data_IF_039301398410
#
_entry.id   IF_039301398410
#
_cell.length_a   1.000
_cell.length_b   1.000
_cell.length_c   1.000
_cell.angle_alpha   90.00
_cell.angle_beta   90.00
_cell.angle_gamma   90.00
#
_symmetry.space_group_name_H-M   'P 1'
#
loop_
_entity.id
_entity.type
_entity.pdbx_description
1 polymer ?
#
# COMPACT_ATOMS: atom_id res chain seq x y z
N UNK A 1 17.42 -11.41 43.83
CA UNK A 1 17.52 -10.12 43.24
C UNK A 1 18.18 -9.76 41.76
N UNK A 2 18.77 -10.68 41.11
CA UNK A 2 18.70 -10.91 39.27
C UNK A 2 17.34 -12.06 39.36
N UNK A 3 16.69 -12.76 39.91
CA UNK A 3 15.90 -13.02 39.00
C UNK A 3 14.25 -12.09 38.93
N UNK A 4 13.61 -11.19 39.38
CA UNK A 4 13.46 -10.03 39.69
C UNK A 4 13.12 -9.20 38.21
N UNK A 5 14.97 -8.86 38.20
CA UNK A 5 15.15 -7.66 37.05
C UNK A 5 14.89 -8.25 35.62
N UNK A 6 14.92 -9.72 35.59
CA UNK A 6 14.95 -10.47 34.62
C UNK A 6 13.32 -10.50 34.13
N UNK A 7 12.36 -10.42 35.13
CA UNK A 7 10.91 -10.62 34.58
C UNK A 7 10.53 -9.15 34.83
N UNK A 8 10.96 -7.81 35.17
CA UNK A 8 10.64 -6.59 34.57
C UNK A 8 10.58 -6.41 33.49
N UNK A 9 11.76 -6.71 32.38
CA UNK A 9 12.46 -6.97 30.64
C UNK A 9 11.01 -7.65 29.87
N UNK A 10 10.72 -8.62 30.70
CA UNK A 10 9.68 -9.39 29.79
C UNK A 10 8.37 -9.08 29.78
N UNK A 11 7.86 -8.11 30.69
CA UNK A 11 5.90 -7.87 30.48
C UNK A 11 6.25 -6.88 29.14
N UNK A 12 5.47 -7.27 28.15
CA UNK A 12 5.15 -7.02 26.90
C UNK A 12 4.34 -5.62 26.93
N UNK A 13 4.40 -4.42 26.64
CA UNK A 13 3.68 -2.98 26.35
C UNK A 13 3.49 -3.12 25.15
N UNK A 14 2.16 -2.72 24.90
CA UNK A 14 1.60 -2.01 23.36
C UNK A 14 0.90 -1.05 23.57
N UNK A 15 1.15 -0.02 22.10
CA UNK A 15 0.71 0.78 22.56
C UNK A 15 -1.13 1.30 22.36
N UNK A 16 -1.73 1.89 22.80
CA UNK A 16 -2.90 1.75 22.69
C UNK A 16 -3.72 3.19 22.30
N UNK A 17 -3.57 4.10 20.99
CA UNK A 17 -3.56 5.05 20.99
C UNK A 17 -2.60 5.91 21.89
N UNK A 18 -2.40 6.66 22.57
CA UNK A 18 -1.64 7.64 23.65
C UNK A 18 -0.90 6.84 24.78
N UNK A 19 -1.78 5.65 25.09
CA UNK A 19 -1.64 4.84 25.87
C UNK A 19 -0.82 3.73 25.96
N UNK A 20 0.03 3.12 27.20
CA UNK A 20 0.94 1.95 26.85
C UNK A 20 -0.09 0.95 27.84
N UNK A 21 -0.42 -0.39 27.39
CA UNK A 21 -1.02 -1.30 27.84
C UNK A 21 -0.15 -1.99 28.45
N UNK A 22 0.13 -2.43 29.85
CA UNK A 22 0.69 -3.47 30.13
C UNK A 22 0.14 -4.68 31.04
N UNK A 23 0.85 -5.77 31.55
CA UNK A 23 0.25 -6.57 32.29
C UNK A 23 -0.70 -7.39 31.97
N UNK A 24 -1.17 -7.15 30.53
CA UNK A 24 -2.36 -7.63 29.93
C UNK A 24 -1.91 -9.31 29.60
N UNK A 25 -1.07 -10.00 29.83
CA UNK A 25 -0.82 -11.11 29.22
C UNK A 25 -0.87 -12.18 30.91
N UNK A 26 -1.55 -13.31 31.16
CA UNK A 26 -1.54 -13.67 32.18
C UNK A 26 0.18 -14.64 32.52
N UNK A 27 0.32 -14.47 33.90
CA UNK A 27 1.61 -15.01 34.46
C UNK A 27 1.84 -15.84 33.91
N UNK A 28 1.35 -17.13 33.98
CA UNK A 28 1.41 -18.29 33.31
C UNK A 28 1.83 -17.91 31.49
N UNK A 29 1.64 -17.49 31.06
CA UNK A 29 1.77 -17.27 29.07
C UNK A 29 3.48 -16.32 29.79
N UNK A 30 3.99 -15.72 30.87
CA UNK A 30 5.08 -15.19 30.66
C UNK A 30 6.15 -15.77 31.67
N UNK A 31 5.88 -16.64 31.84
CA UNK A 31 6.66 -17.96 33.05
C UNK A 31 6.69 -19.50 31.91
N UNK A 32 5.68 -19.66 31.36
CA UNK A 32 5.83 -21.24 30.64
C UNK A 32 6.08 -20.69 28.66
N UNK A 33 5.12 -19.23 28.43
CA UNK A 33 5.08 -19.32 27.37
C UNK A 33 6.39 -18.95 26.60
N UNK A 34 6.28 -18.61 25.08
CA UNK A 34 7.69 -18.86 24.39
C UNK A 34 6.63 -17.17 23.77
N UNK A 35 7.12 -15.99 24.40
CA UNK A 35 7.18 -14.71 23.76
C UNK A 35 8.13 -14.77 22.43
N UNK A 36 7.92 -13.89 21.30
CA UNK A 36 8.11 -13.52 20.48
C UNK A 36 7.96 -12.11 20.04
N UNK A 37 9.04 -11.11 20.28
CA UNK A 37 8.24 -9.63 20.45
C UNK A 37 8.89 -9.59 18.46
N UNK A 38 8.14 -8.92 17.84
CA UNK A 38 7.85 -8.82 16.71
C UNK A 38 8.13 -6.99 16.31
N UNK A 39 9.42 -7.16 16.02
CA UNK A 39 10.01 -5.49 15.86
C UNK A 39 10.36 -5.54 14.37
N UNK A 40 10.20 -4.23 13.84
CA UNK A 40 10.88 -4.28 12.26
C UNK A 40 12.39 -4.51 12.67
N UNK A 41 13.30 -4.88 11.36
CA UNK A 41 15.02 -5.24 12.01
C UNK A 41 15.23 -3.94 12.08
N UNK A 42 16.13 -3.68 12.71
CA UNK A 42 16.89 -2.63 13.22
C UNK A 42 18.33 -2.91 12.34
N UNK A 43 18.24 -1.46 11.97
CA UNK A 43 19.54 -1.08 10.87
C UNK A 43 19.49 -0.84 9.51
N UNK A 44 18.29 -0.02 9.44
CA UNK A 44 18.65 0.65 7.91
C UNK A 44 18.64 2.00 7.95
N UNK A 45 19.94 2.69 8.54
CA UNK A 45 20.06 4.06 8.76
C UNK A 45 19.83 4.91 7.24
N UNK A 46 19.31 5.92 7.68
CA UNK A 46 19.30 6.75 6.08
C UNK A 46 20.55 6.86 5.77
N UNK A 47 20.12 7.40 4.00
CA UNK A 47 21.41 7.73 3.73
C UNK A 47 22.19 9.25 3.89
N UNK A 48 23.76 8.86 4.18
CA UNK A 48 24.02 10.47 4.89
C UNK A 48 24.22 11.47 3.64
N UNK A 49 23.83 11.17 2.71
CA UNK A 49 24.01 12.03 1.47
C UNK A 49 22.51 12.33 0.20
N UNK A 50 21.58 12.21 0.74
CA UNK A 50 20.19 12.27 -0.07
C UNK A 50 20.52 13.17 -1.44
N UNK A 51 21.03 14.19 -1.08
CA UNK A 51 20.93 15.34 -2.50
C UNK A 51 21.91 14.51 -3.45
N UNK A 52 22.79 14.26 -3.18
CA UNK A 52 23.89 13.45 -4.20
C UNK A 52 23.47 12.03 -4.46
N UNK A 53 22.29 11.26 -3.41
CA UNK A 53 22.04 10.02 -4.29
C UNK A 53 21.12 10.28 -5.51
N UNK A 54 20.57 11.48 -5.03
CA UNK A 54 19.29 12.12 -6.21
C UNK A 54 19.89 12.23 -7.65
N UNK A 55 21.01 13.32 -7.56
CA UNK A 55 21.69 13.91 -8.57
C UNK A 55 22.23 12.59 -9.44
N UNK A 56 22.48 11.10 -8.53
CA UNK A 56 23.07 10.23 -9.06
C UNK A 56 22.19 9.40 -9.92
N UNK A 57 20.97 9.11 -8.96
CA UNK A 57 19.81 8.82 -9.59
C UNK A 57 19.30 8.95 -10.85
N UNK A 58 19.51 10.47 -11.47
CA UNK A 58 18.91 11.37 -12.34
C UNK A 58 19.92 11.69 -13.81
N UNK A 59 21.28 10.97 -13.46
CA UNK A 59 22.55 11.09 -14.39
C UNK A 59 22.95 9.85 -14.28
N UNK A 60 22.74 8.70 -13.42
CA UNK A 60 22.82 7.52 -14.05
C UNK A 60 22.24 6.92 -13.22
N UNK A 61 21.52 6.12 -14.50
CA UNK A 61 20.67 4.62 -14.88
C UNK A 61 20.97 3.68 -14.50
N UNK A 62 20.47 2.91 -13.46
CA UNK A 62 20.26 2.13 -12.56
C UNK A 62 20.28 0.55 -13.37
N UNK A 63 19.55 1.10 -14.80
CA UNK A 63 18.97 -0.01 -16.00
C UNK A 63 19.95 0.73 -17.06
N UNK A 64 20.89 1.01 -17.52
CA UNK A 64 21.31 1.12 -18.17
C UNK A 64 21.06 0.57 -19.91
N UNK A 65 20.85 -1.22 -20.17
CA UNK A 65 20.61 -1.65 -20.97
C UNK A 65 19.06 -1.71 -21.33
N UNK A 66 18.66 -0.87 -20.35
CA UNK A 66 16.86 -0.93 -20.67
C UNK A 66 16.99 0.98 -20.75
N UNK A 67 16.82 1.77 -20.52
CA UNK A 67 17.08 3.40 -20.28
C UNK A 67 17.93 3.98 -19.85
N UNK A 68 18.27 4.85 -21.11
CA UNK A 68 19.54 5.60 -20.23
C UNK A 68 19.05 6.50 -19.06
N UNK A 69 19.83 7.25 -18.62
CA UNK A 69 19.83 8.21 -17.52
C UNK A 69 18.98 9.48 -17.95
N UNK A 70 18.39 10.36 -17.04
CA UNK A 70 17.47 10.98 -17.58
C UNK A 70 18.49 12.23 -18.06
N UNK A 71 19.00 12.23 -17.49
CA UNK A 71 20.89 13.52 -17.80
C UNK A 71 20.95 13.18 -19.41
N UNK A 72 21.08 11.96 -20.12
CA UNK A 72 21.71 11.83 -21.30
C UNK A 72 20.39 11.51 -22.13
N UNK A 73 18.94 11.07 -21.73
CA UNK A 73 17.89 11.56 -22.61
C UNK A 73 17.93 13.13 -22.65
N UNK A 74 17.52 14.52 -21.81
CA UNK A 74 17.32 15.26 -21.47
C UNK A 74 18.33 16.24 -22.50
N UNK A 75 20.03 15.66 -22.53
CA UNK A 75 21.17 16.48 -23.31
C UNK A 75 21.15 15.71 -24.78
N UNK A 76 20.55 14.80 -25.05
CA UNK A 76 20.33 14.35 -26.25
C UNK A 76 19.43 14.35 -27.24
N UNK A 77 18.23 14.35 -26.64
CA UNK A 77 16.74 14.07 -26.83
C UNK A 77 15.08 15.54 -26.85
N UNK A 78 15.41 15.45 -25.70
CA UNK A 78 14.24 16.32 -24.85
C UNK A 78 14.45 17.83 -26.22
N UNK A 79 12.90 17.99 -26.52
CA UNK A 79 12.56 19.12 -27.40
C UNK A 79 12.25 20.24 -26.49
N UNK A 80 12.05 20.35 -25.21
CA UNK A 80 11.65 21.67 -24.68
C UNK A 80 9.96 21.35 -24.66
N UNK A 81 9.36 20.63 -24.78
CA UNK A 81 7.71 19.91 -23.90
C UNK A 81 7.75 19.79 -22.87
N UNK A 82 6.73 19.01 -22.27
CA UNK A 82 5.97 18.81 -21.19
C UNK A 82 6.85 17.65 -20.52
N UNK A 83 7.21 18.26 -18.94
CA UNK A 83 7.47 17.16 -18.07
C UNK A 83 6.77 17.03 -17.07
N UNK A 84 5.89 15.66 -16.73
CA UNK A 84 5.19 15.31 -16.33
C UNK A 84 5.94 14.59 -14.63
N UNK A 85 5.59 14.88 -13.76
CA UNK A 85 6.81 14.39 -12.46
C UNK A 85 4.84 13.82 -11.89
N UNK A 86 4.95 12.47 -11.87
CA UNK A 86 3.95 11.64 -11.35
C UNK A 86 4.07 11.61 -9.62
N UNK A 87 3.74 11.81 -8.79
CA UNK A 87 3.82 11.95 -7.06
C UNK A 87 2.30 10.71 -5.95
N UNK A 88 2.93 11.10 -5.13
CA UNK A 88 2.08 10.02 -4.67
C UNK A 88 0.95 11.70 -3.63
N UNK A 89 -0.53 10.62 -3.12
CA UNK A 89 -1.26 11.54 -2.60
C UNK A 89 -1.21 11.61 -1.47
N UNK A 90 -2.34 11.94 -0.18
CA UNK A 90 -2.25 12.43 1.32
C UNK A 90 -2.65 11.47 1.53
N UNK A 91 -3.24 10.09 1.13
CA UNK A 91 -3.17 8.57 1.57
C UNK A 91 -2.00 7.81 2.04
N UNK A 92 -0.61 8.94 1.84
CA UNK A 92 0.67 8.50 1.84
C UNK A 92 1.61 9.51 2.99
N UNK A 93 2.61 8.95 3.10
CA UNK A 93 3.34 9.72 4.40
C UNK A 93 3.80 11.08 3.52
N UNK A 94 3.85 10.83 2.31
CA UNK A 94 4.98 11.95 1.37
C UNK A 94 6.18 12.67 1.79
N UNK A 95 6.97 11.39 2.84
CA UNK A 95 7.89 12.01 3.17
C UNK A 95 8.96 11.58 2.03
N UNK A 96 9.03 11.21 0.88
CA UNK A 96 9.78 11.25 0.03
C UNK A 96 10.14 12.36 -1.09
N UNK A 97 8.71 12.66 -1.37
CA UNK A 97 8.79 13.81 -2.27
C UNK A 97 8.69 15.06 -1.62
N UNK A 98 8.42 15.53 -0.26
CA UNK A 98 8.77 16.11 0.19
C UNK A 98 9.97 16.84 0.37
N UNK A 99 11.02 15.32 0.59
CA UNK A 99 12.26 15.52 0.53
C UNK A 99 13.55 15.78 -1.23
N UNK A 100 12.64 14.88 -1.65
CA UNK A 100 13.35 14.66 -3.15
C UNK A 100 12.79 15.62 -4.51
N UNK A 101 11.63 16.53 -4.04
CA UNK A 101 10.53 16.96 -4.88
C UNK A 101 11.96 18.16 -5.22
N UNK A 102 11.97 19.13 -3.88
CA UNK A 102 12.43 20.27 -4.49
C UNK A 102 14.42 20.16 -5.50
N UNK A 103 14.67 19.34 -4.90
CA UNK A 103 15.86 18.68 -5.56
C UNK A 103 15.86 18.27 -7.18
N UNK A 104 14.79 17.69 -7.36
CA UNK A 104 14.41 17.40 -8.42
C UNK A 104 13.88 18.06 -9.68
N UNK A 105 13.14 19.84 -8.78
CA UNK A 105 12.57 20.46 -9.74
C UNK A 105 14.03 21.14 -10.31
N UNK A 106 14.99 21.62 -9.21
CA UNK A 106 15.76 22.19 -9.39
C UNK A 106 17.02 21.80 -10.39
N UNK A 107 17.34 20.77 -10.26
CA UNK A 107 18.10 19.78 -11.26
C UNK A 107 16.94 19.68 -12.64
N UNK A 108 15.68 19.62 -13.24
CA UNK A 108 15.47 19.85 -14.10
C UNK A 108 15.39 20.93 -14.60
N UNK A 109 15.31 22.09 -14.15
CA UNK A 109 15.31 23.31 -14.38
C UNK A 109 17.44 23.98 -14.97
N UNK A 110 17.61 23.40 -14.47
CA UNK A 110 19.20 23.32 -14.87
C UNK A 110 19.40 22.63 -15.81
N UNK A 111 18.61 21.47 -16.24
CA UNK A 111 18.88 20.75 -17.16
C UNK A 111 18.02 20.98 -18.68
N UNK A 112 17.37 22.41 -18.72
CA UNK A 112 16.89 22.85 -19.73
C UNK A 112 15.19 22.65 -19.69
N UNK A 113 14.62 22.15 -18.87
CA UNK A 113 13.45 22.33 -18.66
C UNK A 113 13.01 23.57 -17.81
N UNK A 114 11.51 24.19 -18.31
CA UNK A 114 11.10 25.22 -18.19
C UNK A 114 10.00 25.35 -17.30
N UNK A 115 9.98 26.45 -16.32
CA UNK A 115 9.34 25.72 -15.05
C UNK A 115 7.32 25.77 -15.56
N UNK A 116 7.17 26.69 -16.55
CA UNK A 116 5.64 26.66 -17.08
C UNK A 116 5.38 24.72 -17.62
N UNK A 117 6.43 24.22 -18.06
CA UNK A 117 6.57 22.93 -18.84
C UNK A 117 6.55 21.66 -18.03
N UNK A 118 7.32 22.40 -16.49
CA UNK A 118 7.08 20.99 -15.73
C UNK A 118 5.58 21.13 -15.20
N UNK A 119 4.79 19.79 -14.34
CA UNK A 119 3.58 19.49 -14.06
C UNK A 119 3.69 18.14 -12.75
N UNK A 120 3.29 18.63 -11.95
CA UNK A 120 3.28 17.28 -11.22
C UNK A 120 2.11 16.86 -10.86
N UNK A 121 1.77 15.76 -11.32
CA UNK A 121 0.38 15.13 -11.64
C UNK A 121 -0.04 13.90 -10.40
N UNK A 122 -0.33 14.17 -9.28
CA UNK A 122 -1.16 13.13 -7.88
C UNK A 122 -1.76 11.81 -7.94
N UNK A 123 -0.69 11.21 -7.98
CA UNK A 123 -1.12 9.31 -8.00
C UNK A 123 -2.32 9.19 -7.82
N UNK A 124 -3.43 9.94 -7.49
CA UNK A 124 -4.93 9.57 -6.35
C UNK A 124 -5.64 8.70 -7.18
N UNK A 125 -5.63 7.92 -8.36
CA UNK A 125 -6.42 7.04 -8.88
C UNK A 125 -7.91 7.47 -8.54
N UNK A 126 -8.67 7.21 -6.96
CA UNK A 126 -9.99 7.40 -7.24
C UNK A 126 -10.12 7.72 -6.05
N UNK A 127 -9.42 8.20 -5.02
CA UNK A 127 -9.45 8.81 -4.31
C UNK A 127 -10.05 10.72 -4.00
N UNK A 128 -10.60 11.00 -3.50
CA UNK A 128 -11.46 12.41 -3.35
C UNK A 128 -10.33 13.41 -3.61
N UNK A 129 -10.64 14.70 -3.96
CA UNK A 129 -9.91 16.00 -3.83
C UNK A 129 -9.19 16.02 -2.42
N UNK A 130 -8.20 16.89 -2.31
CA UNK A 130 -7.16 17.54 -1.14
C UNK A 130 -8.11 18.10 -0.23
N UNK A 131 -7.98 18.01 1.01
CA UNK A 131 -8.61 19.27 1.67
C UNK A 131 -7.25 20.22 1.85
N UNK A 132 -8.00 21.35 2.17
CA UNK A 132 -6.74 22.69 2.46
C UNK A 132 -5.34 22.13 3.01
N UNK A 133 -5.67 21.79 3.97
CA UNK A 133 -4.63 20.89 4.91
C UNK A 133 -3.80 20.13 4.31
N UNK A 134 -4.15 19.47 3.70
CA UNK A 134 -3.33 18.34 3.17
C UNK A 134 -2.65 18.53 1.89
N UNK A 135 -2.62 19.66 1.27
CA UNK A 135 -1.92 20.17 0.65
C UNK A 135 -0.45 20.60 0.68
N UNK A 136 -0.36 21.30 1.98
CA UNK A 136 0.74 21.49 2.42
C UNK A 136 1.79 20.23 2.94
N UNK A 137 0.90 18.99 3.06
CA UNK A 137 1.19 18.07 4.61
C UNK A 137 1.90 16.65 3.06
N UNK A 138 1.27 17.18 1.79
CA UNK A 138 1.51 16.49 0.30
C UNK A 138 3.07 17.22 -0.16
N UNK A 139 3.41 18.72 -0.08
CA UNK A 139 4.63 19.29 -0.96
C UNK A 139 5.15 20.24 0.15
N UNK A 140 4.81 19.98 1.16
CA UNK A 140 5.80 21.04 2.34
C UNK A 140 6.32 22.29 2.16
N UNK A 141 7.45 23.27 1.64
CA UNK A 141 7.22 24.42 1.16
C UNK A 141 7.44 24.71 -0.09
N UNK A 142 7.12 23.68 -1.00
CA UNK A 142 6.92 24.15 -2.40
C UNK A 142 5.27 24.15 -2.60
N UNK A 143 4.15 23.92 -1.86
CA UNK A 143 3.12 24.27 -1.98
C UNK A 143 2.75 25.67 -2.54
N UNK A 144 2.96 26.54 -1.85
CA UNK A 144 3.13 27.75 -1.91
C UNK A 144 3.60 28.80 -3.30
N UNK A 145 4.81 27.85 -3.11
CA UNK A 145 5.74 28.52 -4.61
C UNK A 145 4.82 27.64 -6.32
N UNK A 146 4.48 26.76 -6.17
CA UNK A 146 4.26 25.74 -7.18
C UNK A 146 2.83 25.26 -7.75
N UNK A 147 2.46 25.59 -6.83
CA UNK A 147 1.07 25.38 -6.77
C UNK A 147 -0.07 25.19 -7.93
N UNK A 148 0.23 26.52 -8.57
CA UNK A 148 0.08 26.70 -10.37
C UNK A 148 0.42 25.01 -10.91
N UNK A 149 1.02 24.47 -10.81
CA UNK A 149 1.81 23.26 -11.22
C UNK A 149 1.35 22.05 -10.63
N UNK A 150 0.61 22.00 -9.60
CA UNK A 150 0.35 20.92 -9.29
C UNK A 150 -0.81 20.25 -9.52
N UNK A 151 -0.77 19.17 -9.83
CA UNK A 151 -2.66 18.89 -10.70
C UNK A 151 -3.07 17.25 -9.77
N UNK A 152 -4.65 17.40 -9.54
CA UNK A 152 -4.94 16.08 -9.11
C UNK A 152 -5.57 15.77 -10.55
N UNK A 153 -5.43 14.17 -10.14
CA UNK A 153 -5.42 13.24 -11.21
C UNK A 153 -7.27 13.01 -10.97
N UNK A 154 -8.00 13.12 -11.40
CA UNK A 154 -9.71 12.47 -12.21
C UNK A 154 -9.52 11.78 -12.61
N UNK A 155 -10.27 10.08 -12.32
CA UNK A 155 -9.93 9.07 -12.87
C UNK A 155 -11.43 9.07 -14.06
N UNK A 156 -12.28 10.25 -14.41
CA UNK A 156 -12.54 9.86 -15.51
C UNK A 156 -13.02 11.71 -16.41
N UNK A 157 -11.65 12.33 -15.89
CA UNK A 157 -11.92 13.70 -16.66
C UNK A 157 -10.39 13.57 -17.16
N UNK A 158 -9.99 14.42 -18.48
CA UNK A 158 -8.88 15.11 -18.99
C UNK A 158 -8.11 13.50 -19.11
N UNK A 159 -8.72 12.31 -19.92
CA UNK A 159 -8.38 11.34 -19.99
C UNK A 159 -7.80 10.80 -21.68
N UNK A 160 -6.89 10.32 -21.84
CA UNK A 160 -6.34 9.67 -23.40
C UNK A 160 -6.10 7.97 -23.38
N UNK A 161 -6.59 7.63 -24.24
CA UNK A 161 -6.79 6.22 -24.25
C UNK A 161 -5.59 5.45 -25.19
N UNK A 162 -4.50 5.22 -24.90
CA UNK A 162 -3.78 4.66 -24.96
C UNK A 162 -3.28 3.41 -25.70
N UNK A 163 -4.62 2.57 -25.22
CA UNK A 163 -4.77 1.27 -25.67
C UNK A 163 -5.86 0.53 -25.45
N UNK A 164 -6.04 -1.29 -25.49
CA UNK A 164 -6.90 -1.59 -25.10
C UNK A 164 -6.15 -3.26 -24.65
N UNK A 165 -6.76 -3.59 -23.09
CA UNK A 165 -6.03 -4.93 -22.56
C UNK A 165 -6.91 -6.10 -23.59
N UNK A 166 -6.30 -7.24 -23.39
CA UNK A 166 -6.97 -7.97 -24.03
C UNK A 166 -8.34 -8.56 -23.15
N UNK A 167 -8.57 -8.56 -22.18
CA UNK A 167 -10.28 -8.27 -21.70
C UNK A 167 -11.07 -7.82 -22.26
N UNK A 168 -10.55 -6.77 -23.26
CA UNK A 168 -11.31 -5.14 -23.87
C UNK A 168 -11.37 -4.06 -22.99
N UNK A 169 -11.16 -4.05 -21.85
CA UNK A 169 -10.36 -3.06 -20.64
C UNK A 169 -10.15 -1.84 -21.49
N UNK A 170 -10.35 -0.43 -21.78
CA UNK A 170 -9.99 0.80 -22.46
C UNK A 170 -8.39 1.16 -21.48
N UNK A 171 -7.39 0.88 -22.15
CA UNK A 171 -6.11 1.53 -21.65
C UNK A 171 -6.27 2.92 -21.49
N UNK A 172 -6.27 4.09 -20.59
CA UNK A 172 -6.64 5.11 -20.90
C UNK A 172 -5.89 5.94 -19.09
N UNK A 173 -5.18 7.15 -19.66
CA UNK A 173 -4.04 7.52 -19.05
C UNK A 173 -4.35 9.22 -18.59
N UNK A 174 -3.99 9.71 -17.43
CA UNK A 174 -4.36 11.10 -17.31
C UNK A 174 -3.87 12.32 -18.59
N UNK A 175 -4.39 12.93 -18.93
CA UNK A 175 -4.26 13.04 -20.57
C UNK A 175 -2.78 14.16 -20.35
N UNK A 176 -2.46 15.09 -19.04
CA UNK A 176 -2.03 15.81 -18.86
C UNK A 176 -0.46 14.45 -18.43
N UNK A 177 -0.17 13.73 -18.05
CA UNK A 177 0.78 12.18 -18.31
C UNK A 177 1.03 11.95 -19.86
N UNK A 178 -0.05 12.04 -20.24
CA UNK A 178 -0.06 10.83 -21.65
C UNK A 178 0.51 12.23 -23.02
N UNK A 179 0.07 13.89 -22.89
CA UNK A 179 0.72 14.18 -23.90
C UNK A 179 2.11 14.66 -23.32
N UNK A 180 2.85 13.98 -22.70
CA UNK A 180 4.13 14.35 -21.97
C UNK A 180 5.22 14.02 -22.40
N UNK A 181 6.07 15.14 -22.97
CA UNK A 181 7.69 14.45 -23.79
C UNK A 181 8.35 13.62 -22.51
N UNK A 182 8.06 14.07 -21.25
CA UNK A 182 8.95 13.33 -20.05
C UNK A 182 8.02 12.58 -19.24
N UNK A 183 8.22 11.60 -18.38
CA UNK A 183 7.46 11.67 -17.08
C UNK A 183 8.48 10.93 -16.34
N UNK A 184 8.42 11.38 -15.30
CA UNK A 184 8.82 10.78 -14.60
C UNK A 184 8.36 10.42 -13.18
N UNK A 185 8.41 8.80 -12.87
CA UNK A 185 7.87 8.39 -11.65
C UNK A 185 8.42 8.56 -10.44
N UNK A 186 8.33 9.51 -9.37
CA UNK A 186 8.71 9.64 -8.33
C UNK A 186 7.73 8.74 -7.03
N UNK A 187 8.41 7.69 -6.72
CA UNK A 187 7.39 7.29 -5.77
C UNK A 187 8.60 6.46 -4.45
N UNK A 188 7.92 6.36 -3.47
CA UNK A 188 8.59 5.26 -2.39
C UNK A 188 8.29 4.12 -2.58
N UNK A 189 8.61 2.83 -2.30
CA UNK A 189 7.86 1.60 -2.17
C UNK A 189 7.85 1.18 -0.44
N UNK A 190 6.61 0.27 -0.51
CA UNK A 190 6.08 -0.50 0.50
C UNK A 190 5.03 -1.34 0.69
N UNK A 191 4.79 -2.12 1.46
CA UNK A 191 3.83 -3.14 1.47
C UNK A 191 2.54 -3.03 0.78
N UNK A 192 2.08 -3.62 0.28
CA UNK A 192 0.72 -3.73 0.09
C UNK A 192 0.05 -4.67 0.09
N UNK A 193 -1.28 -4.65 0.99
CA UNK A 193 -2.28 -6.21 1.06
C UNK A 193 -2.63 -7.12 -0.08
N UNK A 194 -3.20 -6.22 -1.50
CA UNK A 194 -3.34 -7.23 -2.20
C UNK A 194 -2.61 -7.07 -3.31
N UNK A 195 -1.66 -6.02 -3.46
CA UNK A 195 -0.91 -5.88 -4.44
C UNK A 195 0.66 -6.31 -4.53
N UNK A 196 0.59 -6.59 -3.63
CA UNK A 196 2.40 -7.17 -3.24
C UNK A 196 2.96 -5.84 -2.66
N UNK A 197 3.16 -5.45 -3.53
CA UNK A 197 4.30 -3.72 -3.13
C UNK A 197 3.41 -2.95 -3.97
N UNK A 198 3.46 -1.73 -3.24
CA UNK A 198 3.64 -0.14 -3.97
C UNK A 198 4.30 0.37 -4.11
N UNK A 199 4.38 1.78 -5.36
CA UNK A 199 5.42 2.47 -6.04
C UNK A 199 5.41 2.39 -7.38
N UNK A 200 6.26 2.64 -8.19
CA UNK A 200 6.71 2.02 -9.31
C UNK A 200 5.79 2.05 -10.09
N UNK A 201 5.25 1.22 -10.71
CA UNK A 201 4.37 0.66 -11.44
C UNK A 201 2.75 0.96 -11.30
N UNK A 202 2.54 0.73 -10.05
CA UNK A 202 1.41 1.58 -9.59
C UNK A 202 1.08 3.14 -9.49
N UNK A 203 2.01 4.12 -9.73
CA UNK A 203 2.11 5.44 -10.25
C UNK A 203 1.31 5.27 -11.33
N UNK A 204 1.49 4.57 -12.27
CA UNK A 204 0.51 4.75 -13.87
C UNK A 204 -0.43 3.73 -13.39
N UNK A 205 -1.02 2.50 -13.10
CA UNK A 205 -1.90 2.28 -12.78
C UNK A 205 -1.86 1.80 -11.41
N UNK A 206 -2.90 2.35 -10.13
CA UNK A 206 -3.74 2.87 -11.01
C UNK A 206 -3.67 4.40 -10.63
N UNK A 207 -2.50 4.55 -10.43
CA UNK A 207 -2.31 6.02 -10.24
C UNK A 207 -3.06 7.47 -10.58
N UNK A 208 -2.17 7.27 -12.05
CA UNK A 208 -3.33 8.50 -13.10
C UNK A 208 -4.34 7.39 -14.16
N UNK A 209 -4.33 6.30 -13.97
CA UNK A 209 -5.35 5.76 -14.71
C UNK A 209 -6.82 6.07 -14.76
N UNK A 210 -7.30 6.12 -15.80
CA UNK A 210 -9.02 5.85 -16.23
C UNK A 210 -10.16 4.67 -15.15
N UNK A 211 -11.07 5.14 -14.65
CA UNK A 211 -11.87 4.56 -13.67
C UNK A 211 -11.72 2.72 -14.29
N UNK A 212 -12.16 2.34 -15.59
CA UNK A 212 -12.33 1.57 -16.31
C UNK A 212 -11.11 0.12 -15.92
N UNK A 213 -9.78 0.98 -16.40
CA UNK A 213 -8.49 0.31 -15.68
C UNK A 213 -8.26 -0.02 -14.42
N UNK A 214 -8.73 0.72 -13.69
CA UNK A 214 -8.57 1.13 -12.14
C UNK A 214 -9.23 0.13 -11.75
N UNK A 215 -10.78 0.04 -11.99
CA UNK A 215 -11.48 -1.02 -11.54
C UNK A 215 -11.15 -2.54 -12.10
N UNK A 216 -10.99 -2.40 -13.38
CA UNK A 216 -10.44 -4.43 -13.70
C UNK A 216 -9.01 -4.40 -13.38
N UNK A 217 -8.21 -3.76 -12.72
CA UNK A 217 -6.94 -3.96 -12.25
C UNK A 217 -7.40 -4.53 -10.19
N UNK A 218 -8.30 -3.74 -9.83
CA UNK A 218 -8.61 -4.14 -8.68
C UNK A 218 -9.39 -5.26 -8.31
N UNK A 219 -10.25 -5.55 -9.65
CA UNK A 219 -11.16 -6.56 -10.01
C UNK A 219 -10.36 -8.54 -10.01
N UNK A 220 -9.36 -8.03 -10.31
CA UNK A 220 -8.00 -9.18 -9.95
C UNK A 220 -7.70 -9.54 -9.03
N UNK A 221 -8.42 -8.98 -7.47
CA UNK A 221 -8.16 -9.56 -5.89
C UNK A 221 -8.56 -11.10 -6.09
N UNK A 222 -9.97 -11.20 -6.55
CA UNK A 222 -10.80 -11.97 -5.99
C UNK A 222 -10.89 -12.79 -6.89
N UNK A 223 -10.86 -14.45 -5.73
CA UNK A 223 -10.79 -15.35 -6.15
C UNK A 223 -12.48 -15.96 -6.27
N UNK A 224 -12.88 -17.66 -6.30
CA UNK A 224 -14.04 -17.76 -6.34
C UNK A 224 -14.23 -17.66 -4.88
N UNK A 225 -14.06 -17.59 -3.65
CA UNK A 225 -14.20 -17.49 -2.54
C UNK A 225 -13.04 -16.70 -2.04
N UNK A 226 -13.59 -15.03 -1.58
CA UNK A 226 -12.18 -14.45 -1.15
C UNK A 226 -11.21 -13.81 -2.04
N UNK A 227 -9.73 -13.91 -1.58
CA UNK A 227 -8.51 -13.07 -2.71
C UNK A 227 -8.52 -14.27 -3.66
N UNK A 228 -8.23 -14.16 -4.73
CA UNK A 228 -7.35 -14.66 -5.65
C UNK A 228 -5.82 -15.69 -4.96
N UNK A 229 -6.03 -16.98 -5.33
CA UNK A 229 -4.28 -17.51 -4.97
C UNK A 229 -3.36 -16.08 -5.39
N UNK A 230 -2.24 -15.91 -4.32
CA UNK A 230 -0.92 -14.98 -4.25
C UNK A 230 -1.28 -13.99 -4.46
N UNK A 231 -2.76 -13.02 -3.97
CA UNK A 231 -2.85 -11.99 -3.78
C UNK A 231 -2.81 -11.86 -2.72
N UNK A 232 -1.42 -11.46 -2.09
CA UNK A 232 -1.07 -10.87 -0.57
C UNK A 232 -0.02 -10.14 -1.09
N UNK A 233 0.35 -9.58 0.56
CA UNK A 233 1.67 -8.60 1.00
C UNK A 233 2.93 -9.08 0.44
N UNK A 234 3.49 -8.50 -0.21
CA UNK A 234 4.88 -8.85 -0.91
C UNK A 234 4.94 -9.58 -1.84
N UNK A 235 3.71 -10.39 -2.68
CA UNK A 235 3.80 -11.10 -3.39
C UNK A 235 3.24 -10.69 -4.94
N UNK A 236 4.54 -10.68 -5.64
CA UNK A 236 4.32 -10.08 -6.97
C UNK A 236 4.15 -11.29 -7.76
N UNK A 237 5.33 -12.21 -7.83
CA UNK A 237 5.03 -13.31 -8.80
C UNK A 237 3.62 -14.29 -8.69
N UNK A 238 3.04 -14.32 -9.76
CA UNK A 238 2.12 -15.08 -9.93
C UNK A 238 0.73 -14.11 -9.10
N UNK A 239 0.98 -13.13 -8.62
CA UNK A 239 -0.03 -12.31 -8.05
C UNK A 239 -0.85 -11.57 -9.33
N UNK A 240 -2.62 -12.30 -9.67
CA UNK A 240 -2.92 -11.16 -10.60
C UNK A 240 -2.96 -10.23 -10.92
N UNK A 241 -2.97 -9.70 -9.76
CA UNK A 241 -3.28 -7.73 -9.92
C UNK A 241 -1.94 -7.33 -10.46
N UNK A 242 -1.01 -7.70 -9.96
CA UNK A 242 0.40 -7.47 -10.03
C UNK A 242 0.52 -7.91 -11.70
N UNK A 243 -0.08 -8.98 -11.83
CA UNK A 243 0.49 -9.12 -13.50
C UNK A 243 -0.62 -8.56 -14.51
N UNK A 244 -1.65 -8.43 -14.34
CA UNK A 244 -2.60 -7.90 -15.19
C UNK A 244 -1.75 -6.27 -14.91
N UNK A 245 -1.41 -5.74 -13.99
CA UNK A 245 -0.98 -4.15 -13.68
C UNK A 245 0.29 -3.73 -14.71
N UNK A 246 1.13 -5.03 -14.39
CA UNK A 246 2.05 -5.05 -15.45
C UNK A 246 1.95 -5.01 -16.61
N UNK A 247 0.82 -6.17 -17.66
CA UNK A 247 0.45 -5.92 -18.93
C UNK A 247 -0.08 -4.68 -19.04
N UNK A 248 -0.61 -3.36 -18.83
CA UNK A 248 -1.62 -2.32 -18.37
C UNK A 248 -0.25 -1.15 -18.46
N UNK A 249 0.56 -1.73 -17.56
CA UNK A 249 1.27 -0.10 -17.51
C UNK A 249 2.72 -0.57 -18.80
N UNK A 250 2.98 -1.84 -19.25
CA UNK A 250 3.40 -2.04 -20.51
C UNK A 250 2.68 -1.16 -21.47
N UNK A 251 1.68 -1.15 -21.68
CA UNK A 251 1.15 -0.99 -23.10
C UNK A 251 0.98 0.43 -22.59
N UNK A 252 0.99 1.18 -21.40
CA UNK A 252 0.73 2.78 -21.61
C UNK A 252 2.53 3.16 -21.73
N UNK A 253 3.74 2.40 -21.34
CA UNK A 253 4.48 2.91 -22.03
C UNK A 253 5.43 2.65 -23.23
N UNK A 254 4.85 1.33 -24.08
CA UNK A 254 4.92 1.20 -25.27
C UNK A 254 4.05 2.36 -26.07
N UNK A 255 3.03 2.68 -25.85
CA UNK A 255 2.18 3.69 -26.18
C UNK A 255 2.96 5.34 -26.33
N UNK A 256 3.08 5.76 -25.16
CA UNK A 256 4.22 6.57 -25.02
C UNK A 256 5.91 6.97 -25.48
N UNK A 257 6.25 5.71 -25.46
CA UNK A 257 7.73 5.73 -26.55
C UNK A 257 7.59 5.71 -27.61
N UNK A 258 6.16 4.87 -28.45
CA UNK A 258 5.40 4.88 -29.71
C UNK A 258 5.56 6.82 -30.56
N UNK A 259 5.26 7.53 -29.17
CA UNK A 259 4.94 8.98 -29.35
C UNK A 259 6.15 9.82 -29.21
N UNK A 260 7.21 8.95 -28.82
CA UNK A 260 8.84 9.83 -28.92
C UNK A 260 8.56 10.34 -27.24
N UNK A 261 7.77 10.10 -26.46
CA UNK A 261 8.08 9.93 -24.87
C UNK A 261 9.08 9.13 -24.13
N UNK A 262 9.47 9.59 -23.02
CA UNK A 262 10.47 9.18 -22.24
C UNK A 262 9.97 8.74 -21.00
N UNK A 263 9.77 7.83 -19.94
CA UNK A 263 9.16 7.25 -18.99
C UNK A 263 10.29 6.61 -18.08
N UNK A 264 10.80 7.31 -17.24
CA UNK A 264 11.68 7.17 -16.20
C UNK A 264 11.06 7.13 -14.46
N UNK A 265 11.43 6.47 -13.58
CA UNK A 265 11.50 5.95 -12.65
C UNK A 265 12.13 6.52 -11.89
N UNK A 266 12.14 7.31 -10.45
CA UNK A 266 13.08 7.41 -9.54
C UNK A 266 12.23 7.00 -8.37
N UNK A 267 12.61 5.74 -7.57
CA UNK A 267 12.55 4.99 -6.39
C UNK A 267 13.21 4.89 -5.22
N UNK A 268 12.47 4.99 -4.14
CA UNK A 268 13.05 5.25 -2.96
C UNK A 268 12.84 4.22 -1.88
N UNK A 269 13.32 4.05 -1.10
CA UNK A 269 12.82 3.25 -0.13
C UNK A 269 12.92 3.63 1.37
N UNK A 270 11.99 3.94 2.32
CA UNK A 270 11.93 4.73 3.40
C UNK A 270 12.38 3.74 4.81
N UNK A 271 12.95 3.76 5.90
CA UNK A 271 12.66 3.55 7.10
C UNK A 271 11.60 3.92 7.67
N UNK A 272 11.63 3.07 8.96
CA UNK A 272 10.29 3.76 9.62
C UNK A 272 10.49 5.07 10.16
N UNK A 273 11.75 5.19 10.56
CA UNK A 273 11.65 7.08 10.72
C UNK A 273 11.74 7.86 9.05
N UNK A 274 10.83 7.38 8.67
CA UNK A 274 10.85 8.17 7.19
C UNK A 274 12.03 8.73 6.42
N UNK A 275 13.64 7.92 6.95
CA UNK A 275 14.39 8.32 6.12
C UNK A 275 14.77 7.50 4.80
N UNK A 276 15.35 7.96 3.48
CA UNK A 276 15.56 7.37 2.60
C UNK A 276 17.13 6.76 2.75
N UNK A 277 16.53 5.18 2.69
CA UNK A 277 17.70 3.89 3.10
C UNK A 277 18.29 3.57 1.61
N UNK A 278 17.36 4.04 0.44
CA UNK A 278 17.73 3.57 -1.07
C UNK A 278 17.34 4.42 -1.84
N UNK A 279 17.88 4.96 -2.90
CA UNK A 279 17.56 5.72 -4.17
C UNK A 279 17.97 5.34 -5.16
N UNK A 280 17.12 5.04 -6.60
CA UNK A 280 17.72 4.69 -7.70
C UNK A 280 16.86 5.63 -8.51
N UNK A 281 17.44 5.36 -9.78
CA UNK A 281 16.59 6.22 -11.22
C UNK A 281 16.88 4.85 -12.21
N UNK A 282 15.83 4.64 -12.81
CA UNK A 282 16.07 4.41 -14.24
C UNK A 282 14.31 3.32 -14.77
N UNK A 283 14.40 2.13 -14.93
CA UNK A 283 13.33 1.36 -15.60
C UNK A 283 12.10 0.88 -14.53
N UNK A 284 11.32 1.59 -14.88
CA UNK A 284 9.94 1.14 -13.35
C UNK A 284 9.56 0.32 -13.22
N UNK A 285 9.96 -1.26 -13.97
CA UNK A 285 9.82 -2.62 -13.15
C UNK A 285 10.85 -3.23 -12.61
N UNK A 286 12.24 -2.89 -13.34
CA UNK A 286 13.53 -3.33 -12.88
C UNK A 286 13.67 -2.77 -11.34
N UNK A 287 13.53 -1.52 -11.08
CA UNK A 287 13.49 -0.93 -9.93
C UNK A 287 12.83 -1.60 -9.20
N UNK A 288 11.19 -1.48 -9.30
CA UNK A 288 10.82 -2.14 -8.55
C UNK A 288 10.81 -3.22 -7.84
N UNK A 289 11.59 -4.04 -9.12
CA UNK A 289 11.50 -5.57 -8.66
C UNK A 289 13.35 -5.27 -8.00
N UNK A 290 14.03 -4.56 -7.88
CA UNK A 290 15.44 -4.70 -7.55
C UNK A 290 15.22 -4.10 -6.08
N UNK A 291 14.81 -2.85 -5.57
CA UNK A 291 14.51 -2.03 -4.24
C UNK A 291 13.58 -2.69 -3.23
N UNK A 292 12.84 -3.82 -4.29
CA UNK A 292 12.13 -4.69 -3.19
C UNK A 292 12.84 -5.33 -2.31
N UNK A 293 13.84 -5.92 -2.38
CA UNK A 293 14.54 -6.35 -1.57
C UNK A 293 15.58 -5.49 -0.68
N UNK A 294 15.47 -4.03 -0.99
CA UNK A 294 15.79 -3.46 0.41
C UNK A 294 14.98 -3.14 1.40
N UNK A 295 13.52 -3.22 0.69
CA UNK A 295 12.11 -2.91 1.38
C UNK A 295 12.12 -4.20 2.09
N UNK A 296 12.86 -5.53 1.90
CA UNK A 296 12.69 -6.66 2.13
C UNK A 296 13.89 -6.56 3.93
N UNK A 297 14.39 -6.04 3.50
CA UNK A 297 15.92 -6.00 4.47
C UNK A 297 15.64 -4.61 5.70
N UNK A 298 14.30 -4.05 5.39
CA UNK A 298 13.99 -3.32 5.99
C UNK A 298 12.73 -3.48 6.95
N UNK A 299 11.92 -3.98 6.39
CA UNK A 299 10.37 -4.46 6.98
C UNK A 299 10.43 -5.46 7.57
N UNK A 300 10.75 -6.96 6.75
CA UNK A 300 10.85 -8.20 7.67
C UNK A 300 11.27 -8.36 8.66
N UNK A 301 10.33 -8.56 9.92
CA UNK A 301 10.78 -8.93 10.78
C UNK A 301 10.48 -11.19 10.77
N UNK A 302 11.69 -11.41 10.87
CA UNK A 302 11.75 -13.38 10.29
C UNK A 302 11.63 -13.58 12.20
N UNK A 303 10.51 -14.75 12.06
CA UNK A 303 9.86 -15.55 13.02
C UNK A 303 10.44 -17.21 12.90
N UNK A 304 10.95 -17.04 14.09
CA UNK A 304 11.35 -18.84 13.69
C UNK A 304 10.42 -19.92 13.49
N UNK A 305 9.04 -19.86 13.71
CA UNK A 305 7.88 -20.57 13.50
C UNK A 305 6.84 -19.45 13.21
N UNK A 306 5.54 -20.21 12.91
CA UNK A 306 4.21 -19.37 13.43
C UNK A 306 4.07 -19.97 14.64
N UNK A 307 3.56 -18.64 14.79
CA UNK A 307 2.54 -18.49 16.45
C UNK A 307 1.31 -19.16 16.55
N UNK A 308 0.62 -19.49 17.65
CA UNK A 308 -0.24 -19.95 18.14
C UNK A 308 -1.07 -18.59 18.26
N UNK A 309 -0.33 -18.14 18.86
CA UNK A 309 -1.24 -16.46 19.02
C UNK A 309 -0.51 -15.08 18.74
N UNK A 310 -1.11 -14.63 18.03
CA UNK A 310 -0.25 -13.16 17.41
C UNK A 310 -1.45 -11.68 18.44
N UNK A 311 -0.73 -10.97 18.91
CA UNK A 311 -1.35 -9.90 19.61
C UNK A 311 -0.68 -8.87 19.10
N UNK A 312 -1.49 -7.80 18.28
CA UNK A 312 -1.06 -6.73 17.56
C UNK A 312 -1.76 -5.46 17.93
N UNK A 313 -0.61 -4.58 17.98
CA UNK A 313 -1.13 -2.96 18.18
C UNK A 313 -1.14 -2.07 16.58
N UNK A 314 -2.76 -1.73 16.34
CA UNK A 314 -2.69 -0.77 15.28
C UNK A 314 -1.97 0.35 15.39
N UNK A 315 -1.66 1.01 16.16
CA UNK A 315 -0.72 2.28 16.62
C UNK A 315 -1.86 3.04 15.70
N UNK A 316 -1.31 3.95 14.79
CA UNK A 316 -1.50 4.92 13.71
C UNK A 316 -2.86 4.60 13.08
N UNK A 317 -2.76 3.07 12.48
CA UNK A 317 -3.91 2.67 11.83
C UNK A 317 -5.30 2.42 13.15
N UNK A 318 -5.13 2.75 14.35
CA UNK A 318 -6.22 2.53 15.24
C UNK A 318 -7.22 3.58 15.42
N UNK A 319 -7.15 4.29 14.05
CA UNK A 319 -8.56 5.33 14.50
C UNK A 319 -9.68 4.90 14.09
N UNK A 320 -10.12 3.31 13.38
CA UNK A 320 -11.14 3.16 13.02
C UNK A 320 -10.89 1.40 12.43
N UNK A 321 -11.86 0.81 12.67
CA UNK A 321 -12.00 -0.64 12.39
C UNK A 321 -11.28 -0.56 10.74
N UNK A 322 -11.92 0.23 10.12
CA UNK A 322 -11.51 0.06 8.49
C UNK A 322 -10.05 -0.06 8.06
N UNK A 323 -9.17 0.92 9.37
CA UNK A 323 -7.55 1.26 9.46
C UNK A 323 -6.79 0.03 9.94
N UNK A 324 -7.93 -0.47 11.01
CA UNK A 324 -7.13 -1.61 11.89
C UNK A 324 -7.12 -2.87 11.22
N UNK A 325 -7.59 -3.38 10.28
CA UNK A 325 -8.05 -4.04 9.34
C UNK A 325 -6.62 -4.34 8.65
N UNK A 326 -5.34 -3.46 8.21
CA UNK A 326 -4.44 -3.67 8.07
C UNK A 326 -3.60 -4.27 9.06
N UNK A 327 -3.63 -3.88 9.90
CA UNK A 327 -2.49 -4.70 11.67
C UNK A 327 -3.22 -6.17 11.52
N UNK A 328 -4.58 -6.56 11.41
CA UNK A 328 -4.78 -7.76 11.29
C UNK A 328 -4.30 -8.55 10.40
N UNK A 329 -4.35 -8.01 9.34
CA UNK A 329 -4.26 -8.56 7.78
C UNK A 329 -2.58 -9.19 8.34
N UNK A 330 -1.62 -8.55 8.96
CA UNK A 330 -0.61 -8.02 8.94
C UNK A 330 0.40 -9.73 9.95
N UNK A 331 -0.91 -9.18 10.95
CA UNK A 331 -0.58 -10.91 12.78
C UNK A 331 -1.33 -12.12 11.99
N UNK A 332 -2.61 -11.88 10.71
CA UNK A 332 -2.86 -13.26 10.42
C UNK A 332 -2.05 -13.86 9.82
N UNK A 333 -0.46 -13.37 9.02
CA UNK A 333 0.53 -13.91 8.46
C UNK A 333 1.48 -14.70 9.13
N UNK A 334 1.84 -13.98 11.13
CA UNK A 334 2.28 -14.35 11.45
C UNK A 334 1.89 -15.68 12.52
N UNK A 335 0.59 -16.36 12.51
CA UNK A 335 -0.19 -17.33 12.95
C UNK A 335 -0.12 -18.30 12.28
N UNK A 336 -0.37 -19.82 13.11
CA UNK A 336 -0.55 -20.95 12.34
C UNK A 336 -2.01 -20.97 11.93
N UNK A 337 -2.35 -21.65 10.69
CA UNK A 337 -3.97 -21.95 10.48
C UNK A 337 -4.68 -22.32 11.85
N UNK A 338 -5.88 -21.79 11.80
CA UNK A 338 -6.47 -21.59 12.71
C UNK A 338 -5.72 -21.05 14.37
N UNK A 339 -4.57 -20.02 14.11
CA UNK A 339 -4.68 -20.07 15.01
C UNK A 339 -4.83 -18.54 15.56
N UNK A 340 -4.75 -17.84 16.51
CA UNK A 340 -5.92 -16.87 17.36
C UNK A 340 -4.61 -15.09 16.97
N UNK A 341 -5.69 -14.10 16.49
CA UNK A 341 -5.31 -12.64 16.31
C UNK A 341 -5.57 -12.32 17.00
N UNK A 342 -4.97 -11.45 18.18
CA UNK A 342 -5.62 -10.54 19.07
C UNK A 342 -5.34 -8.62 18.48
N UNK A 343 -5.69 -7.94 17.69
CA UNK A 343 -5.88 -6.65 17.33
C UNK A 343 -6.14 -5.82 18.47
N UNK A 344 -5.62 -4.99 18.93
CA UNK A 344 -5.45 -3.70 19.81
C UNK A 344 -5.53 -2.21 19.23
N UNK A 345 -6.48 -1.79 19.18
CA UNK A 345 -7.16 -0.47 18.37
C UNK A 345 -7.86 0.28 19.14
N UNK A 346 -7.82 1.51 19.69
CA UNK A 346 -9.07 2.56 20.02
C UNK A 346 -10.06 2.39 19.49
N UNK A 347 -10.10 2.77 18.32
CA UNK A 347 -10.97 3.15 16.97
C UNK A 347 -12.31 4.21 16.97
N UNK A 348 -11.94 5.64 17.41
CA UNK A 348 -12.67 6.70 17.89
C UNK A 348 -13.58 6.96 16.93
N UNK A 349 -13.18 6.67 15.92
CA UNK A 349 -14.21 6.97 14.49
C UNK A 349 -14.74 5.51 14.21
N UNK A 350 -15.48 4.69 15.53
CA UNK A 350 -16.10 3.52 14.81
C UNK A 350 -15.59 2.78 13.65
N UNK A 351 -16.19 2.73 12.75
CA UNK A 351 -16.07 1.52 11.54
C UNK A 351 -15.21 2.60 10.28
N UNK A 352 -15.14 3.65 11.02
CA UNK A 352 -14.27 4.53 9.63
C UNK A 352 -15.31 4.66 8.08
N UNK A 353 -16.26 3.77 7.81
CA UNK A 353 -16.64 4.33 6.71
C UNK A 353 -17.91 3.28 6.62
N UNK A 354 -18.89 3.71 6.16
CA UNK A 354 -20.47 3.71 6.36
C UNK A 354 -20.74 2.01 5.39
N UNK A 355 -20.12 2.46 4.00
CA UNK A 355 -19.87 0.80 3.35
C UNK A 355 -19.43 0.50 3.86
N UNK A 356 -18.14 0.32 4.38
CA UNK A 356 -17.90 -0.48 5.28
C UNK A 356 -18.71 -1.86 6.06
N UNK A 357 -18.88 -0.71 6.84
CA UNK A 357 -20.35 -1.59 8.04
C UNK A 357 -21.10 -1.69 7.57
N UNK A 358 -21.98 -1.08 6.03
CA UNK A 358 -23.13 -1.70 5.73
C UNK A 358 -22.87 -3.13 4.85
N UNK A 359 -21.72 -3.34 4.50
CA UNK A 359 -20.92 -4.83 4.20
C UNK A 359 -21.32 -5.63 5.22
N UNK A 360 -20.45 -5.12 6.59
CA UNK A 360 -20.32 -6.02 7.91
C UNK A 360 -21.95 -6.52 7.94
N UNK A 361 -22.76 -5.65 8.22
CA UNK A 361 -24.16 -6.03 8.67
C UNK A 361 -24.47 -7.06 7.41
N UNK A 362 -24.39 -7.47 6.77
CA UNK A 362 -24.88 -8.70 5.93
C UNK A 362 -24.24 -10.18 6.38
N UNK A 363 -23.11 -9.71 6.72
CA UNK A 363 -22.29 -11.07 7.69
C UNK A 363 -22.86 -11.42 9.00
N UNK A 364 -22.97 -10.22 9.47
CA UNK A 364 -24.04 -10.03 10.88
C UNK A 364 -24.79 -11.50 10.99
N UNK A 365 -25.76 -11.44 10.90
CA UNK A 365 -27.23 -12.56 11.19
C UNK A 365 -26.27 -13.74 10.74
N UNK A 366 -25.51 -14.06 9.52
CA UNK A 366 -25.04 -15.24 9.62
C UNK A 366 -24.11 -15.79 10.44
N UNK A 367 -23.35 -14.40 10.97
CA UNK A 367 -22.09 -15.04 11.84
C UNK A 367 -23.03 -15.50 13.56
N UNK A 368 -23.61 -14.17 13.90
CA UNK A 368 -24.93 -14.97 14.73
C UNK A 368 -25.84 -15.90 14.70
N UNK A 369 -26.21 -16.14 13.86
CA UNK A 369 -26.82 -18.11 13.90
C UNK A 369 -26.41 -18.95 14.22
N UNK A 370 -24.88 -18.67 13.17
CA UNK A 370 -23.93 -19.71 13.81
C UNK A 370 -23.27 -19.63 15.69
N UNK A 371 -23.56 -18.68 16.06
CA UNK A 371 -23.43 -18.68 17.43
C UNK A 371 -24.09 -18.93 18.06
N UNK A 372 -25.40 -19.11 17.84
CA UNK A 372 -26.79 -19.65 18.15
C UNK A 372 -26.60 -20.83 18.16
N UNK A 373 -26.33 -21.88 17.18
CA UNK A 373 -26.35 -23.41 17.08
C UNK A 373 -24.87 -23.68 17.63
N UNK A 374 -23.67 -22.98 17.91
CA UNK A 374 -22.46 -23.30 18.25
C UNK A 374 -22.94 -23.28 20.30
N UNK A 375 -23.73 -22.52 20.83
CA UNK A 375 -24.26 -22.39 22.49
C UNK A 375 -25.19 -23.38 22.43
N UNK A 376 -25.78 -23.67 21.67
CA UNK A 376 -26.22 -25.20 21.44
C UNK A 376 -25.80 -26.38 21.47
N UNK A 377 -24.65 -26.51 21.18
CA UNK A 377 -23.64 -27.79 20.81
C UNK A 377 -23.22 -28.25 20.03
N UNK A 378 -23.65 -27.35 19.02
CA UNK A 378 -22.73 -27.64 17.61
C UNK A 378 -21.59 -27.23 17.68
N UNK A 379 -20.66 -28.20 16.53
CA UNK A 379 -19.14 -27.78 16.65
C UNK A 379 -18.96 -26.30 16.16
N UNK A 380 -18.17 -25.73 16.44
CA UNK A 380 -17.20 -24.89 16.31
C UNK A 380 -16.84 -24.61 15.06
N UNK A 381 -15.81 -25.65 14.96
CA UNK A 381 -15.01 -26.24 13.37
C UNK A 381 -15.66 -26.48 12.74
N UNK A 382 -17.19 -26.87 12.57
CA UNK A 382 -17.87 -27.02 11.65
C UNK A 382 -18.62 -25.79 11.30
N UNK A 383 -19.53 -25.82 11.96
CA UNK A 383 -20.59 -25.12 12.14
C UNK A 383 -20.16 -23.30 11.72
N UNK A 384 -19.12 -22.86 12.34
CA UNK A 384 -18.38 -21.64 12.34
C UNK A 384 -17.65 -21.85 10.70
N UNK A 385 -16.69 -22.49 10.63
CA UNK A 385 -16.16 -22.26 9.33
C UNK A 385 -17.21 -22.51 8.09
N UNK A 386 -18.39 -23.10 8.46
CA UNK A 386 -19.57 -22.96 7.30
C UNK A 386 -20.10 -21.36 7.18
N UNK A 387 -20.14 -21.31 8.40
CA UNK A 387 -20.64 -19.94 8.47
C UNK A 387 -20.08 -18.54 8.26
N UNK A 388 -18.68 -18.68 8.35
CA UNK A 388 -17.74 -17.64 7.93
C UNK A 388 -17.76 -17.47 6.30
N UNK A 389 -17.78 -18.91 5.88
CA UNK A 389 -17.99 -19.13 4.46
C UNK A 389 -19.02 -18.69 3.71
N UNK A 390 -20.00 -18.86 4.55
CA UNK A 390 -21.15 -18.15 3.90
C UNK A 390 -21.39 -16.79 3.75
N UNK A 391 -20.76 -16.02 4.87
CA UNK A 391 -20.82 -14.55 5.65
C UNK A 391 -19.76 -14.12 4.08
N UNK A 392 -18.69 -14.80 4.09
CA UNK A 392 -17.31 -13.88 3.26
C UNK A 392 -18.26 -14.34 1.56
N UNK A 393 -18.95 -14.87 1.47
CA UNK A 393 -19.42 -15.62 -0.18
C UNK A 393 -20.59 -14.40 -0.26
N UNK A 394 -21.91 -13.98 0.39
CA UNK A 394 -22.82 -13.46 0.82
C UNK A 394 -22.48 -11.76 0.91
N UNK A 395 -21.10 -11.33 1.32
CA UNK A 395 -20.37 -9.80 1.29
C UNK A 395 -19.93 -10.10 -0.08
N UNK A 396 -19.08 -10.81 -0.40
CA UNK A 396 -18.27 -10.84 -1.96
C UNK A 396 -19.31 -10.84 -3.30
N UNK A 397 -20.43 -11.75 -3.21
CA UNK A 397 -21.34 -11.16 -4.18
C UNK A 397 -22.14 -9.58 -4.46
N UNK A 398 -22.25 -9.23 -3.31
CA UNK A 398 -22.70 -7.77 -3.83
C UNK A 398 -21.40 -6.92 -3.63
N UNK A 399 -20.62 -7.25 -3.32
CA UNK A 399 -18.99 -6.22 -3.76
C UNK A 399 -18.58 -6.45 -5.19
N UNK A 400 -19.13 -7.38 -5.79
CA UNK A 400 -18.83 -8.40 -7.40
C UNK A 400 -19.66 -7.49 -8.13
N UNK A 401 -21.14 -7.43 -7.61
CA UNK A 401 -22.21 -6.91 -8.24
C UNK A 401 -21.87 -5.19 -8.77
N UNK A 402 -21.73 -4.62 -8.24
CA UNK A 402 -21.46 -2.95 -8.06
C UNK A 402 -20.18 -2.74 -6.72
N UNK A 403 -18.60 -3.31 -7.92
CA UNK A 403 -17.61 -3.00 -7.00
C UNK A 403 -17.39 -1.33 -7.02
N UNK A 404 -16.84 -0.98 -5.93
CA UNK A 404 -15.89 0.24 -5.68
C UNK A 404 -15.01 -0.22 -5.24
N UNK A 405 -13.74 0.97 -5.02
CA UNK A 405 -12.33 0.80 -4.26
C UNK A 405 -13.17 0.86 -3.02
N UNK A 406 -12.52 0.71 -2.03
CA UNK A 406 -12.67 0.56 -0.86
C UNK A 406 -14.01 -0.77 -0.43
N UNK A 407 -14.58 -1.26 -1.27
CA UNK A 407 -15.44 -2.15 -0.71
C UNK A 407 -14.99 -3.51 -0.64
N UNK A 408 -13.82 -3.77 -1.37
CA UNK A 408 -12.83 -4.93 -0.96
C UNK A 408 -12.16 -5.47 0.80
N UNK A 409 -12.65 -4.16 1.53
CA UNK A 409 -12.24 -4.27 2.88
C UNK A 409 -12.87 -5.33 3.66
N UNK A 410 -14.31 -5.04 3.86
CA UNK A 410 -15.26 -6.54 4.66
C UNK A 410 -14.69 -7.54 4.33
N UNK A 411 -14.55 -8.12 2.52
CA UNK A 411 -13.91 -9.17 2.46
C UNK A 411 -12.73 -9.94 3.00
N UNK A 412 -11.23 -8.71 2.59
CA UNK A 412 -10.35 -8.65 3.11
C UNK A 412 -10.44 -9.13 5.19
N UNK A 413 -11.50 -8.66 5.63
CA UNK A 413 -11.28 -9.06 6.84
C UNK A 413 -12.22 -10.53 7.32
N UNK A 414 -13.09 -10.49 6.59
CA UNK A 414 -13.74 -12.09 6.17
C UNK A 414 -12.65 -13.50 5.66
N UNK A 415 -11.80 -12.86 4.65
CA UNK A 415 -10.85 -13.56 4.77
C UNK A 415 -9.59 -13.98 5.67
N UNK A 416 -9.42 -12.94 6.20
CA UNK A 416 -8.45 -13.40 8.16
C UNK A 416 -9.37 -14.04 8.84
N UNK A 417 -10.44 -13.85 9.19
CA UNK A 417 -11.51 -14.88 10.13
C UNK A 417 -11.40 -15.74 8.96
N UNK A 418 -11.69 -16.04 8.34
CA UNK A 418 -11.34 -17.66 7.21
C UNK A 418 -9.70 -18.04 8.42
N UNK A 419 -9.02 -17.89 8.06
CA UNK A 419 -7.72 -18.18 8.48
C UNK A 419 -7.09 -18.29 9.99
N UNK A 420 -8.14 -17.43 10.40
CA UNK A 420 -7.83 -17.79 11.85
C UNK A 420 -8.81 -19.03 12.18
N UNK A 421 -9.96 -18.90 11.91
CA UNK A 421 -10.90 -19.65 12.32
C UNK A 421 -11.98 -19.47 13.63
N UNK A 422 -13.27 -19.67 13.44
CA UNK A 422 -14.12 -19.55 14.25
C UNK A 422 -13.89 -19.28 15.60
N UNK A 423 -13.76 -17.63 16.40
CA UNK A 423 -13.60 -17.63 17.65
C UNK A 423 -12.27 -17.13 18.13
N UNK A 424 -11.35 -17.20 16.77
CA UNK A 424 -9.93 -16.45 16.54
C UNK A 424 -9.64 -15.51 16.59
N UNK A 425 -10.50 -14.41 16.24
CA UNK A 425 -9.87 -12.95 15.46
C UNK A 425 -10.81 -12.10 16.49
N UNK A 426 -9.93 -11.03 17.30
CA UNK A 426 -10.31 -10.37 18.07
C UNK A 426 -9.79 -8.80 17.79
N UNK A 427 -11.06 -8.15 18.45
CA UNK A 427 -10.65 -6.46 18.17
C UNK A 427 -11.05 -6.22 19.49
N UNK A 428 -9.76 -5.56 20.03
CA UNK A 428 -10.05 -4.98 21.27
C UNK A 428 -10.12 -3.36 20.90
N UNK A 429 -11.45 -2.72 21.49
CA UNK A 429 -11.29 -1.34 21.44
C UNK A 429 -12.67 -0.79 22.32
N UNK A 430 -12.46 0.59 22.22
CA UNK A 430 -13.09 1.75 23.01
C UNK A 430 -14.29 2.49 22.29
N UNK A 431 -14.15 2.91 21.31
CA UNK A 431 -14.88 3.21 20.09
C UNK A 431 -15.92 2.43 19.23
N UNK A 432 -16.21 1.28 20.01
CA UNK A 432 -17.64 0.51 18.75
C UNK A 432 -18.65 0.73 19.84
#
# INVERSE_FOLDING_TARGET
>A
MAASRLVSERVPRLAYGDRMLEGFLPERVLSEGRLIPLQAPQGAPGLPDVAGALVRALEVSSTPDLVPSLKEWLGTRYRGGQVSIIVDDYARPCAHQRLLLPGLLQWLLAHGAKRDRISMVIAAATHRDPKPDEWPYMFGGLWPEWKDRIFFHHDREDLERLGTMPDGTPVELNGRVARSEVVISLSDLDYHYFAGVSGGPKHLVPGVAGRALTTADHLRMFGELGFAPNVDMGILEGNPVYEYKRKAVQTIIDALHARGSFVYAVVCVLNPAHEVVALEGGEVFTLHMRLRNVLDRVYIARIPELADVAIVTARHLGINVYQAGKAINAAARAVKPGGTVVCVAPCPDGFGNEEFRNLMRIAAPILLEAEAKIAKGASPAKEGAAAIDRALRAVQDVVMKDFKIGKQKPVDMLVQYRRTGWGNLWLLCDGL
#
